data_IF_909878736649
#
_entry.id   IF_909878736649
#
_cell.length_a   1.000
_cell.length_b   1.000
_cell.length_c   1.000
_cell.angle_alpha   90.00
_cell.angle_beta   90.00
_cell.angle_gamma   90.00
#
_symmetry.space_group_name_H-M   'P 1'
#
loop_
_entity.id
_entity.type
_entity.pdbx_description
1 polymer ?
#
# COMPACT_ATOMS: atom_id res chain seq x y z
N UNK A 1 12.93 -17.10 -24.68
CA UNK A 1 11.20 -16.93 -24.27
C UNK A 1 11.59 -15.89 -23.59
N UNK A 2 10.63 -14.45 -23.79
CA UNK A 2 10.86 -13.30 -22.79
C UNK A 2 10.34 -13.58 -21.75
N UNK A 3 10.69 -13.08 -20.41
CA UNK A 3 10.15 -13.14 -19.53
C UNK A 3 8.73 -12.54 -19.25
N UNK A 4 7.64 -13.41 -19.01
CA UNK A 4 6.57 -13.31 -18.77
C UNK A 4 6.23 -12.36 -17.89
N UNK A 5 5.57 -11.33 -17.10
CA UNK A 5 5.11 -10.62 -16.54
C UNK A 5 4.52 -11.28 -15.11
N UNK A 6 3.96 -11.69 -14.12
CA UNK A 6 3.31 -12.16 -13.45
C UNK A 6 1.96 -12.30 -12.88
N UNK A 7 1.63 -10.59 -14.49
CA UNK A 7 0.25 -10.61 -14.34
C UNK A 7 -0.26 -11.09 -15.78
N UNK A 8 1.03 -11.47 -16.42
CA UNK A 8 0.13 -12.46 -17.54
C UNK A 8 0.02 -14.01 -17.14
N UNK A 9 0.53 -14.52 -15.99
CA UNK A 9 -0.04 -15.67 -15.53
C UNK A 9 -1.37 -15.64 -14.71
N UNK A 10 -1.61 -13.82 -13.87
CA UNK A 10 -2.95 -13.77 -12.66
C UNK A 10 -3.92 -13.36 -13.96
N UNK A 11 -3.77 -12.23 -14.66
CA UNK A 11 -4.93 -11.64 -15.43
C UNK A 11 -5.75 -12.41 -16.55
N UNK A 12 -5.25 -13.35 -17.41
CA UNK A 12 -6.08 -14.32 -17.96
C UNK A 12 -7.05 -15.63 -17.36
N UNK A 13 -6.73 -15.61 -15.97
CA UNK A 13 -7.30 -16.47 -15.02
C UNK A 13 -8.80 -15.35 -14.51
N UNK A 14 -8.20 -14.35 -14.44
CA UNK A 14 -9.09 -13.32 -13.82
C UNK A 14 -10.09 -13.21 -14.62
N UNK A 15 -9.80 -12.61 -16.03
CA UNK A 15 -10.63 -12.36 -16.92
C UNK A 15 -11.61 -13.35 -17.38
N UNK A 16 -11.51 -14.42 -17.29
CA UNK A 16 -12.25 -15.90 -17.52
C UNK A 16 -13.58 -15.45 -16.33
N UNK A 17 -13.06 -15.24 -15.38
CA UNK A 17 -14.13 -14.99 -14.26
C UNK A 17 -14.95 -13.77 -14.30
N UNK A 18 -14.94 -12.59 -14.89
CA UNK A 18 -15.16 -11.59 -15.08
C UNK A 18 -14.57 -10.82 -13.66
N UNK A 19 -13.42 -11.08 -13.00
CA UNK A 19 -13.07 -10.02 -12.19
C UNK A 19 -12.08 -9.34 -12.17
N UNK A 20 -12.17 -8.03 -11.57
CA UNK A 20 -11.18 -7.00 -11.55
C UNK A 20 -9.75 -7.70 -10.88
N UNK A 21 -8.58 -7.55 -11.11
CA UNK A 21 -7.74 -7.39 -10.61
C UNK A 21 -7.50 -6.39 -9.07
N UNK A 22 -7.93 -7.08 -7.93
CA UNK A 22 -7.78 -5.87 -6.75
C UNK A 22 -6.83 -6.36 -5.55
N UNK A 23 -5.97 -5.68 -5.57
CA UNK A 23 -4.83 -5.86 -4.80
C UNK A 23 -4.85 -5.28 -3.02
N UNK A 24 -4.39 -6.03 -2.22
CA UNK A 24 -4.42 -5.47 -0.96
C UNK A 24 -3.56 -5.76 -0.35
N UNK A 25 -3.17 -5.46 1.18
CA UNK A 25 -2.57 -5.94 1.96
C UNK A 25 -0.96 -4.57 1.39
N UNK A 26 0.02 -5.36 1.83
CA UNK A 26 1.47 -4.43 1.76
C UNK A 26 1.49 -3.56 0.76
N UNK A 27 1.43 -4.22 -0.84
CA UNK A 27 1.11 -3.30 -2.08
C UNK A 27 0.22 -2.59 -2.50
N UNK A 28 -0.87 -2.86 -1.91
CA UNK A 28 -2.19 -1.78 -1.52
C UNK A 28 -1.78 -0.46 -0.79
N UNK A 29 -1.27 -1.00 0.64
CA UNK A 29 -0.82 0.49 1.58
C UNK A 29 0.52 0.99 0.91
N UNK A 30 1.45 0.35 -0.06
CA UNK A 30 2.52 1.07 -0.05
C UNK A 30 1.99 2.12 -1.16
N UNK A 31 0.84 2.14 -2.38
CA UNK A 31 -0.11 2.89 -3.25
C UNK A 31 -0.68 3.72 -2.81
N UNK A 32 -0.72 3.82 -1.15
CA UNK A 32 -1.63 4.75 -0.07
C UNK A 32 -0.39 5.43 0.19
N UNK A 33 0.91 5.44 -0.42
CA UNK A 33 1.68 6.25 0.11
C UNK A 33 2.41 5.82 1.68
N UNK A 34 1.89 4.93 2.26
CA UNK A 34 2.63 4.39 3.14
C UNK A 34 4.26 3.64 3.16
N UNK A 35 5.44 3.83 3.43
CA UNK A 35 6.30 3.15 3.29
C UNK A 35 6.55 1.70 4.01
N UNK A 36 6.65 0.22 3.39
CA UNK A 36 6.31 -0.54 3.88
C UNK A 36 7.88 -1.52 3.07
N UNK A 37 7.89 -2.83 3.35
CA UNK A 37 9.04 -3.28 2.71
C UNK A 37 8.85 -3.53 1.26
N UNK A 38 9.98 -2.87 0.70
CA UNK A 38 10.28 -3.59 -1.18
C UNK A 38 10.67 -4.81 -1.15
N UNK A 39 11.07 -5.55 -0.55
CA UNK A 39 12.26 -6.88 -1.29
C UNK A 39 10.25 -8.23 -0.57
N UNK A 40 9.20 -7.48 -0.53
CA UNK A 40 7.77 -8.42 -0.23
C UNK A 40 7.97 -9.67 -1.09
N UNK A 41 8.11 -11.08 -1.49
CA UNK A 41 7.65 -11.89 -2.17
C UNK A 41 6.89 -12.32 -2.26
N UNK A 42 5.39 -11.64 -1.77
CA UNK A 42 3.97 -11.98 -1.62
C UNK A 42 3.31 -10.77 -2.32
N UNK A 43 1.88 -11.09 -2.96
CA UNK A 43 1.14 -10.29 -3.22
C UNK A 43 -0.22 -10.99 -2.60
N UNK A 44 -1.13 -9.68 -2.37
CA UNK A 44 -2.28 -10.24 -2.03
C UNK A 44 -3.23 -9.44 -2.80
N UNK A 45 -4.03 -10.37 -3.14
CA UNK A 45 -5.26 -10.30 -3.98
C UNK A 45 -6.68 -10.32 -3.29
N UNK A 46 -7.78 -9.58 -3.65
CA UNK A 46 -8.93 -9.54 -2.98
C UNK A 46 -9.92 -10.38 -3.98
N UNK A 47 -10.62 -11.47 -4.09
CA UNK A 47 -11.55 -12.00 -4.67
C UNK A 47 -13.21 -12.34 -3.95
N UNK A 48 -13.97 -12.10 -4.84
CA UNK A 48 -15.67 -12.81 -4.66
C UNK A 48 -15.58 -13.72 -4.10
N UNK A 49 -16.17 -13.92 -2.74
CA UNK A 49 -16.40 -15.17 -2.13
C UNK A 49 -17.15 -16.15 -3.01
N UNK A 50 -17.64 -16.03 -3.74
CA UNK A 50 -18.35 -17.08 -4.75
C UNK A 50 -17.05 -17.65 -5.77
N UNK A 51 -16.08 -16.76 -6.04
CA UNK A 51 -15.47 -17.06 -6.83
C UNK A 51 -13.91 -17.95 -6.73
N UNK A 52 -13.61 -17.78 -5.11
CA UNK A 52 -12.39 -18.16 -4.55
C UNK A 52 -11.38 -19.15 -5.46
N UNK A 53 -12.66 -20.72 -4.92
CA UNK A 53 -11.95 -21.55 -5.08
C UNK A 53 -12.30 -21.61 -6.55
N UNK A 54 -12.96 -21.28 -7.39
CA UNK A 54 -12.86 -21.60 -8.86
C UNK A 54 -11.77 -20.87 -9.63
N UNK A 55 -11.29 -19.47 -8.83
CA UNK A 55 -10.45 -18.87 -9.75
C UNK A 55 -9.03 -19.40 -9.62
N UNK A 56 -9.12 -20.02 -7.94
CA UNK A 56 -7.60 -20.15 -7.25
C UNK A 56 -7.15 -22.04 -7.97
N UNK A 57 -8.54 -23.13 -7.63
CA UNK A 57 -7.94 -24.09 -8.84
C UNK A 57 -7.49 -24.08 -10.27
N UNK A 58 -8.54 -22.82 -11.11
CA UNK A 58 -7.70 -22.74 -12.37
C UNK A 58 -6.52 -21.78 -12.25
N UNK A 59 -6.16 -20.82 -11.43
CA UNK A 59 -5.03 -20.77 -10.94
C UNK A 59 -3.39 -21.59 -11.47
N UNK A 60 -4.10 -22.87 -10.68
CA UNK A 60 -3.53 -24.18 -10.40
C UNK A 60 -2.99 -24.83 -11.79
N UNK A 61 -4.33 -24.77 -12.58
CA UNK A 61 -4.47 -25.92 -13.39
C UNK A 61 -3.25 -25.34 -14.68
N UNK A 62 -2.95 -23.43 -14.76
CA UNK A 62 -2.34 -23.22 -15.54
C UNK A 62 -0.95 -24.11 -15.07
N UNK A 63 -0.54 -24.54 -14.50
CA UNK A 63 0.80 -25.55 -14.34
C UNK A 63 1.89 -23.90 -13.29
N UNK A 64 1.87 -22.44 -13.64
CA UNK A 64 2.57 -21.86 -12.50
C UNK A 64 2.41 -21.52 -11.76
N UNK A 65 1.21 -21.90 -11.17
CA UNK A 65 1.02 -22.37 -9.59
C UNK A 65 0.79 -23.36 -8.98
N UNK A 66 1.06 -23.35 -7.76
CA UNK A 66 0.59 -25.15 -6.86
C UNK A 66 0.18 -24.24 -5.85
N UNK A 67 -0.73 -25.21 -4.99
CA UNK A 67 -0.95 -25.40 -4.36
C UNK A 67 0.12 -25.22 -3.03
N UNK A 68 0.04 -24.02 -1.74
CA UNK A 68 1.29 -23.76 -1.01
C UNK A 68 0.91 -24.95 -0.10
N UNK A 69 1.82 -25.83 0.10
CA UNK A 69 2.15 -26.93 1.66
C UNK A 69 2.29 -26.28 2.52
N UNK A 70 0.99 -26.14 3.29
CA UNK A 70 1.19 -25.36 4.79
C UNK A 70 1.93 -26.64 5.71
N UNK A 71 2.00 -27.73 5.38
CA UNK A 71 2.72 -28.53 6.55
C UNK A 71 4.44 -28.52 6.37
N UNK A 72 4.69 -28.03 5.22
CA UNK A 72 6.43 -27.63 5.30
C UNK A 72 6.65 -26.40 6.15
N UNK A 73 5.64 -25.52 6.12
CA UNK A 73 5.90 -24.23 7.29
C UNK A 73 5.97 -24.70 8.63
N UNK A 74 5.58 -25.82 9.26
CA UNK A 74 5.79 -26.35 10.32
C UNK A 74 7.28 -27.19 10.89
N UNK A 75 7.87 -26.71 10.05
CA UNK A 75 9.35 -27.13 10.04
C UNK A 75 10.34 -25.88 9.86
N UNK A 76 9.78 -24.91 9.75
CA UNK A 76 10.36 -23.42 9.43
C UNK A 76 10.33 -22.69 10.68
N UNK A 77 11.71 -22.21 11.36
CA UNK A 77 11.69 -21.17 12.42
C UNK A 77 10.37 -20.02 12.47
N UNK A 78 9.30 -19.49 13.40
CA UNK A 78 8.71 -18.76 13.53
C UNK A 78 8.79 -17.31 13.06
N UNK A 79 9.24 -17.23 11.43
CA UNK A 79 9.61 -15.44 11.17
C UNK A 79 7.77 -15.29 11.22
N UNK A 80 7.58 -14.12 11.68
CA UNK A 80 6.05 -12.97 11.04
C UNK A 80 5.65 -13.61 9.77
N UNK A 81 6.86 -13.61 8.93
CA UNK A 81 6.28 -13.80 7.30
C UNK A 81 5.40 -14.79 7.41
N UNK A 82 5.53 -15.93 7.70
CA UNK A 82 5.09 -17.15 7.69
C UNK A 82 4.23 -17.15 8.49
N UNK A 83 3.93 -16.57 9.70
CA UNK A 83 2.35 -16.89 10.19
C UNK A 83 1.19 -16.29 9.47
N UNK A 84 2.01 -15.01 8.54
CA UNK A 84 1.18 -14.59 7.79
C UNK A 84 0.75 -14.91 6.31
N UNK A 85 1.64 -16.08 6.11
CA UNK A 85 0.63 -17.22 4.92
C UNK A 85 -0.13 -18.17 5.41
N UNK A 86 -0.13 -18.66 6.37
CA UNK A 86 -1.40 -19.68 7.06
C UNK A 86 -2.72 -18.75 7.75
N UNK A 87 -2.73 -17.71 7.49
CA UNK A 87 -4.09 -16.97 7.48
C UNK A 87 -4.96 -16.71 6.51
N UNK A 88 -4.60 -16.56 4.96
CA UNK A 88 -4.69 -16.03 4.00
C UNK A 88 -5.46 -17.70 3.92
N UNK A 89 -6.86 -16.66 3.29
CA UNK A 89 -7.74 -18.37 2.74
C UNK A 89 -7.61 -19.58 1.68
N UNK A 90 -6.33 -18.75 0.91
CA UNK A 90 -6.12 -19.17 0.40
C UNK A 90 -4.28 -19.08 -0.25
N UNK A 91 -3.63 -19.69 -0.10
CA UNK A 91 -2.17 -20.19 -0.39
C UNK A 91 -1.82 -20.40 -1.74
N UNK A 92 -0.77 -19.66 -2.82
CA UNK A 92 -0.43 -20.25 -4.01
C UNK A 92 1.12 -19.82 -3.68
N UNK A 93 2.14 -20.85 -4.57
CA UNK A 93 3.29 -20.62 -4.73
C UNK A 93 3.73 -20.64 -6.23
N UNK A 94 3.92 -19.83 -6.91
CA UNK A 94 4.57 -20.04 -7.76
C UNK A 94 5.85 -20.98 -8.45
N UNK A 95 5.79 -21.81 -9.40
CA UNK A 95 6.76 -22.99 -9.76
C UNK A 95 7.62 -22.80 -10.42
N UNK A 96 7.78 -21.27 -11.29
CA UNK A 96 9.43 -20.69 -11.73
C UNK A 96 8.89 -19.32 -10.94
N UNK A 97 10.44 -18.98 -10.51
CA UNK A 97 10.54 -17.51 -10.21
C UNK A 97 11.91 -17.25 -10.05
N UNK A 98 12.66 -16.29 -10.52
CA UNK A 98 13.50 -15.47 -10.12
C UNK A 98 14.00 -14.89 -8.48
N UNK A 99 15.23 -14.72 -8.19
CA UNK A 99 15.15 -13.79 -7.25
C UNK A 99 15.03 -12.85 -7.32
N UNK A 100 13.79 -11.56 -6.25
CA UNK A 100 13.50 -10.60 -6.53
C UNK A 100 11.96 -10.52 -7.01
N UNK A 101 11.50 -11.46 -8.07
CA UNK A 101 10.31 -11.69 -8.25
C UNK A 101 9.17 -12.11 -6.90
N UNK A 102 8.06 -11.89 -7.41
CA UNK A 102 6.41 -12.23 -6.20
C UNK A 102 6.43 -14.08 -6.52
N UNK A 103 6.78 -14.88 -5.20
CA UNK A 103 7.05 -16.22 -5.37
C UNK A 103 5.33 -16.38 -4.13
N UNK A 104 4.74 -15.73 -3.90
CA UNK A 104 3.30 -16.05 -3.47
C UNK A 104 2.11 -15.48 -3.07
N UNK A 105 1.00 -15.92 -3.34
CA UNK A 105 0.34 -15.35 -3.62
C UNK A 105 -0.49 -15.75 -2.35
N UNK A 106 -1.09 -14.37 -1.86
CA UNK A 106 -2.56 -14.96 -0.97
C UNK A 106 -3.62 -14.51 -1.64
N UNK A 107 -4.49 -15.45 -1.42
CA UNK A 107 -6.26 -14.69 -2.04
C UNK A 107 -6.84 -14.66 -0.75
N UNK A 108 -7.31 -13.57 -0.53
CA UNK A 108 -8.72 -13.02 0.30
C UNK A 108 -9.86 -13.14 0.15
N UNK A 109 -10.70 -13.75 0.69
CA UNK A 109 -12.16 -13.21 0.61
C UNK A 109 -12.79 -12.55 0.53
N UNK A 110 -13.80 -11.67 -0.01
CA UNK A 110 -14.58 -10.45 0.85
C UNK A 110 -15.01 -10.67 1.83
N UNK A 111 -15.32 -11.61 2.75
CA UNK A 111 -15.80 -12.18 4.04
C UNK A 111 -14.67 -11.88 4.84
N UNK A 112 -13.50 -12.57 4.88
CA UNK A 112 -12.36 -12.19 5.34
C UNK A 112 -11.56 -10.72 5.38
N UNK A 113 -11.53 -10.61 4.00
CA UNK A 113 -10.99 -9.02 4.13
C UNK A 113 -11.86 -7.72 4.24
N UNK A 114 -13.29 -8.08 4.61
CA UNK A 114 -13.96 -6.67 4.85
C UNK A 114 -14.20 -6.20 4.35
N UNK A 115 -14.26 -6.24 3.08
CA UNK A 115 -14.09 -5.48 1.46
C UNK A 115 -15.41 -5.92 1.06
N UNK A 116 -16.41 -5.12 0.48
CA UNK A 116 -17.70 -5.72 -1.04
C UNK A 116 -17.11 -4.99 -2.34
N UNK A 117 -16.51 -6.15 -3.33
CA UNK A 117 -16.10 -5.80 -4.12
C UNK A 117 -16.93 -4.42 -4.95
N UNK A 118 -18.05 -5.31 -5.34
CA UNK A 118 -19.28 -4.24 -5.84
C UNK A 118 -19.50 -2.98 -5.72
N UNK A 119 -19.61 -2.49 -4.19
CA UNK A 119 -19.52 -1.32 -3.83
C UNK A 119 -18.54 -0.69 -3.21
N UNK A 120 -16.82 -0.84 -3.34
CA UNK A 120 -16.31 -0.26 -2.57
C UNK A 120 -15.62 0.38 -3.65
N UNK A 121 -14.66 1.76 -3.79
CA UNK A 121 -14.57 2.91 -4.69
C UNK A 121 -12.88 2.07 -4.55
N UNK A 122 -12.95 1.44 -5.94
CA UNK A 122 -11.68 1.34 -6.65
C UNK A 122 -10.20 1.80 -7.43
N UNK A 123 -9.31 2.24 -6.90
CA UNK A 123 -8.70 2.83 -7.37
C UNK A 123 -7.57 2.56 -8.14
N UNK A 124 -7.37 3.00 -9.69
CA UNK A 124 -6.25 2.34 -10.27
C UNK A 124 -5.06 2.62 -10.12
N UNK A 125 -3.85 1.13 -10.12
CA UNK A 125 -2.34 1.83 -10.12
C UNK A 125 -1.61 1.22 -10.91
N UNK A 126 -0.67 1.84 -10.58
CA UNK A 126 0.07 1.53 -12.27
C UNK A 126 0.48 -0.09 -12.03
N UNK A 127 0.91 -0.84 -11.24
CA UNK A 127 1.47 -1.50 -11.38
C UNK A 127 1.57 -2.67 -9.73
N UNK A 128 1.75 -3.85 -9.82
CA UNK A 128 2.08 -4.91 -8.31
C UNK A 128 3.08 -3.88 -8.00
N UNK A 129 4.07 -3.69 -8.61
CA UNK A 129 5.45 -3.44 -7.51
C UNK A 129 5.81 -2.04 -7.35
N UNK A 130 5.08 -1.68 -6.18
CA UNK A 130 4.94 -0.45 -5.70
C UNK A 130 6.87 0.22 -5.55
N UNK A 131 7.85 0.35 -6.24
CA UNK A 131 9.48 0.30 -6.09
C UNK A 131 9.11 1.61 -5.28
N UNK A 132 8.45 2.12 -5.36
CA UNK A 132 8.50 3.82 -4.04
C UNK A 132 6.90 3.93 -3.84
N UNK A 133 6.32 4.26 -2.56
CA UNK A 133 5.32 4.46 -1.47
C UNK A 133 4.60 5.52 -2.58
N UNK A 134 4.28 5.78 -3.43
CA UNK A 134 3.87 7.27 -4.09
C UNK A 134 1.88 7.17 -3.42
N UNK A 135 1.68 8.33 -2.97
CA UNK A 135 0.08 8.37 -2.97
C UNK A 135 -0.40 8.70 -4.32
N UNK A 136 -1.32 7.48 -4.39
CA UNK A 136 -2.56 7.60 -5.66
C UNK A 136 -3.31 8.39 -5.67
N UNK A 137 -3.95 8.72 -4.17
CA UNK A 137 -5.65 9.65 -3.92
C UNK A 137 -4.84 10.74 -3.11
N UNK A 138 -3.95 11.61 -4.20
CA UNK A 138 -3.73 12.78 -4.06
C UNK A 138 -4.37 13.68 -3.16
N UNK A 139 -5.74 13.50 -3.37
CA UNK A 139 -6.86 14.94 -2.51
C UNK A 139 -6.43 14.28 -0.61
N UNK A 140 -5.93 13.30 -0.09
CA UNK A 140 -5.56 12.82 1.07
C UNK A 140 -4.10 13.39 1.51
N UNK A 141 -3.41 13.69 0.46
CA UNK A 141 -1.94 14.33 0.71
C UNK A 141 -1.82 15.88 1.43
N UNK A 142 -1.13 15.06 2.71
CA UNK A 142 -1.40 16.63 4.14
C UNK A 142 -1.07 17.87 4.06
N UNK A 143 0.01 18.08 2.79
CA UNK A 143 0.25 19.36 2.09
C UNK A 143 -0.18 20.24 1.34
N UNK A 144 -0.73 18.95 0.00
CA UNK A 144 -1.30 19.71 -0.68
C UNK A 144 -2.20 20.83 -0.44
N UNK A 145 -3.05 21.05 0.23
CA UNK A 145 -3.40 22.78 -0.26
C UNK A 145 -3.10 23.30 0.94
N UNK A 146 -1.23 23.27 1.02
CA UNK A 146 -0.48 24.52 1.68
C UNK A 146 -0.30 26.03 0.91
N UNK A 147 -0.43 26.96 1.47
CA UNK A 147 -0.32 28.27 0.79
C UNK A 147 1.04 28.73 1.10
N UNK A 148 2.02 28.20 2.23
CA UNK A 148 3.23 28.40 2.59
C UNK A 148 4.69 27.68 1.49
N UNK A 149 3.95 27.08 0.68
CA UNK A 149 4.73 26.08 -0.14
C UNK A 149 5.38 25.05 0.88
N UNK A 150 5.30 24.89 2.04
CA UNK A 150 5.96 23.70 2.84
C UNK A 150 5.36 22.40 2.35
N UNK A 151 6.26 21.65 2.00
CA UNK A 151 5.65 20.27 1.61
C UNK A 151 6.54 18.85 2.70
N UNK A 152 5.72 18.39 2.97
CA UNK A 152 5.96 16.97 3.53
C UNK A 152 4.69 15.88 3.81
N UNK A 153 4.82 14.43 3.85
CA UNK A 153 3.91 13.68 3.68
C UNK A 153 4.81 13.08 2.44
N UNK A 154 3.84 11.39 2.22
CA UNK A 154 4.05 10.90 0.59
C UNK A 154 5.00 11.74 -0.09
N UNK A 155 5.38 10.76 -1.60
CA UNK A 155 5.58 11.76 -2.85
C UNK A 155 4.13 11.23 -3.53
N UNK A 156 3.58 12.40 -4.00
CA UNK A 156 2.69 12.25 -4.87
C UNK A 156 3.19 11.69 -6.29
N UNK A 157 2.34 10.99 -6.91
CA UNK A 157 2.87 10.70 -8.38
C UNK A 157 3.89 10.40 -9.22
N UNK A 158 4.31 9.60 -9.51
CA UNK A 158 5.84 9.79 -10.91
C UNK A 158 5.96 10.59 -11.67
N UNK A 159 6.45 11.54 -11.96
CA UNK A 159 6.43 12.35 -13.12
C UNK A 159 6.77 11.14 -14.55
N UNK A 160 5.77 12.08 -15.62
CA UNK A 160 6.03 10.40 -16.91
C UNK A 160 7.42 10.27 -17.32
N UNK A 161 8.26 10.99 -17.14
CA UNK A 161 10.01 10.32 -17.48
C UNK A 161 10.80 9.80 -15.89
N UNK A 162 9.85 9.52 -14.73
CA UNK A 162 10.24 9.30 -13.87
C UNK A 162 9.70 7.19 -14.33
N UNK A 163 10.08 6.69 -15.68
CA UNK A 163 10.34 4.94 -16.01
C UNK A 163 10.69 4.63 -14.17
N UNK A 164 9.54 4.54 -13.06
CA UNK A 164 9.82 3.78 -12.46
C UNK A 164 11.14 2.14 -12.22
N UNK A 165 12.14 2.64 -12.76
CA UNK A 165 13.20 1.53 -12.72
C UNK A 165 12.83 0.93 -13.77
N UNK A 166 13.32 0.99 -14.90
CA UNK A 166 13.34 0.32 -16.34
C UNK A 166 14.40 -0.96 -16.27
N UNK A 167 14.90 -1.16 -15.34
CA UNK A 167 15.78 -2.95 -14.68
C UNK A 167 14.86 -3.13 -13.67
N UNK A 168 14.32 -2.91 -12.82
CA UNK A 168 13.49 -3.57 -11.83
C UNK A 168 12.12 -4.50 -11.93
N UNK A 169 11.53 -5.59 -11.84
CA UNK A 169 10.73 -6.28 -12.25
C UNK A 169 9.20 -5.50 -12.42
N UNK A 170 8.57 -5.78 -13.41
CA UNK A 170 7.50 -4.95 -13.86
C UNK A 170 6.28 -6.02 -13.53
N UNK A 171 5.31 -5.58 -13.35
CA UNK A 171 4.09 -7.21 -13.47
C UNK A 171 3.41 -7.05 -14.61
N UNK A 172 3.59 -5.87 -15.17
CA UNK A 172 2.80 -5.30 -16.44
C UNK A 172 3.78 -5.57 -17.42
N UNK A 173 3.90 -6.57 -18.79
CA UNK A 173 4.53 -6.06 -19.83
C UNK A 173 4.47 -4.45 -20.37
N UNK A 174 5.63 -3.89 -20.88
CA UNK A 174 4.97 -2.73 -21.43
C UNK A 174 4.50 -2.64 -22.50
N UNK A 175 3.01 -1.89 -22.36
CA UNK A 175 2.16 -1.56 -23.57
C UNK A 175 0.71 -2.51 -22.98
N UNK A 176 0.78 -3.13 -21.94
CA UNK A 176 -0.20 -4.03 -21.29
C UNK A 176 -1.60 -2.99 -21.17
N UNK A 177 -2.34 -3.47 -21.31
CA UNK A 177 -3.91 -2.66 -20.98
C UNK A 177 -4.56 -3.12 -19.95
N UNK A 178 -3.78 -4.05 -19.20
CA UNK A 178 -4.16 -4.84 -17.59
C UNK A 178 -4.52 -3.54 -16.82
N UNK A 179 -5.95 -3.72 -16.11
CA UNK A 179 -6.31 -2.70 -15.08
C UNK A 179 -5.70 -3.43 -13.55
N UNK A 180 -5.00 -2.50 -12.72
CA UNK A 180 -4.99 -3.02 -11.33
C UNK A 180 -5.34 -2.22 -10.39
N UNK A 181 -6.22 -2.42 -9.36
CA UNK A 181 -7.09 -1.68 -8.92
C UNK A 181 -6.48 -1.80 -7.27
N UNK A 182 -6.44 -1.24 -6.18
CA UNK A 182 -6.49 -0.73 -4.93
C UNK A 182 -7.75 -0.31 -4.46
N UNK A 183 -8.38 -1.20 -2.87
CA UNK A 183 -9.16 -0.34 -2.62
C UNK A 183 -9.03 1.43 -2.17
N UNK A 184 -10.12 2.12 -2.29
CA UNK A 184 -9.68 3.05 -1.45
C UNK A 184 -9.17 3.73 -0.05
N UNK A 185 -8.37 4.22 0.32
CA UNK A 185 -7.73 4.87 1.55
C UNK A 185 -8.97 4.37 2.70
N UNK A 186 -10.19 5.15 2.44
CA UNK A 186 -11.00 5.03 3.63
C UNK A 186 -11.48 3.53 3.49
N UNK A 187 -11.33 2.85 2.45
CA UNK A 187 -12.04 1.62 2.41
C UNK A 187 -11.51 0.55 3.02
N UNK A 188 -9.77 1.03 3.11
CA UNK A 188 -8.95 0.28 3.17
C UNK A 188 -8.62 -0.03 4.72
N UNK A 189 -8.81 1.59 5.06
CA UNK A 189 -9.13 1.76 6.87
C UNK A 189 -9.86 0.95 7.26
N UNK A 190 -11.34 1.31 7.45
CA UNK A 190 -12.58 0.54 7.90
C UNK A 190 -12.00 -1.10 7.75
N UNK A 191 -11.61 -1.64 6.69
CA UNK A 191 -11.12 -2.92 6.83
C UNK A 191 -10.87 -3.75 7.71
N UNK A 192 -9.56 -2.57 7.72
CA UNK A 192 -7.98 -2.97 8.82
C UNK A 192 -8.93 -2.92 10.19
N UNK A 193 -9.49 -1.87 10.10
CA UNK A 193 -10.14 -2.13 11.54
C UNK A 193 -11.11 -3.15 11.89
N UNK A 194 -11.83 -3.26 11.54
CA UNK A 194 -12.81 -4.61 11.37
C UNK A 194 -11.74 -5.60 11.84
N UNK A 195 -10.80 -5.86 10.74
CA UNK A 195 -9.38 -6.95 10.55
C UNK A 195 -9.53 -7.17 12.02
N UNK A 196 -8.91 -6.16 13.21
CA UNK A 196 -8.18 -5.60 14.46
C UNK A 196 -9.25 -6.32 15.16
N UNK A 197 -10.50 -5.81 15.24
CA UNK A 197 -11.18 -5.98 16.21
C UNK A 197 -11.94 -7.57 16.17
N UNK A 198 -12.24 -8.18 15.31
CA UNK A 198 -12.96 -9.04 14.82
C UNK A 198 -12.19 -10.21 14.54
N UNK A 199 -10.77 -10.03 13.85
CA UNK A 199 -9.92 -11.53 14.25
C UNK A 199 -8.48 -11.10 15.34
N UNK A 200 -8.71 -10.30 16.27
CA UNK A 200 -7.63 -10.53 17.53
C UNK A 200 -7.54 -12.46 17.60
N UNK A 201 -8.35 -12.64 17.83
CA UNK A 201 -8.06 -14.45 18.22
C UNK A 201 -8.28 -15.46 17.18
N UNK A 202 -8.96 -15.26 15.87
CA UNK A 202 -8.85 -16.12 15.03
C UNK A 202 -7.85 -16.22 14.12
N UNK A 203 -7.35 -14.69 13.79
CA UNK A 203 -6.26 -14.71 12.80
C UNK A 203 -5.71 -13.57 13.48
N UNK A 204 -4.79 -13.80 14.43
CA UNK A 204 -3.94 -13.28 15.13
C UNK A 204 -2.89 -12.46 14.34
N UNK A 205 -1.98 -12.62 13.34
CA UNK A 205 -1.48 -12.50 12.56
C UNK A 205 -1.77 -11.10 11.52
N UNK A 206 -3.03 -11.68 11.11
CA UNK A 206 -3.97 -10.31 9.98
C UNK A 206 -4.53 -9.32 10.79
N UNK A 207 -4.38 -9.18 12.36
CA UNK A 207 -4.95 -8.59 13.14
C UNK A 207 -3.44 -7.55 13.67
N UNK A 208 -3.17 -8.16 13.79
CA UNK A 208 -1.49 -7.34 14.33
C UNK A 208 -1.43 -6.99 12.92
N UNK A 209 -1.21 -7.42 11.80
CA UNK A 209 -0.98 -6.34 10.49
C UNK A 209 -2.26 -5.03 10.30
N UNK A 210 -2.81 -5.74 10.17
CA UNK A 210 -4.14 -4.64 10.33
C UNK A 210 -3.69 -3.07 11.36
N UNK A 211 -3.38 -3.29 12.74
CA UNK A 211 -2.70 -3.02 13.34
C UNK A 211 -1.69 -1.55 13.13
N UNK A 212 -0.31 -2.79 12.13
CA UNK A 212 0.52 -1.93 11.61
C UNK A 212 0.27 -1.23 10.36
N UNK A 213 -0.57 -1.17 9.47
CA UNK A 213 -1.14 -0.99 8.60
C UNK A 213 -1.58 0.91 8.68
N UNK A 214 -2.64 0.53 9.99
CA UNK A 214 -3.21 1.85 10.96
C UNK A 214 -2.23 2.82 10.96
N UNK A 215 -1.38 2.03 12.29
CA UNK A 215 0.16 3.18 12.75
C UNK A 215 0.98 3.64 11.62
N UNK A 216 1.43 3.52 10.06
CA UNK A 216 1.95 3.89 9.26
C UNK A 216 0.89 4.64 8.00
N UNK A 217 -0.12 4.65 7.66
CA UNK A 217 -1.32 5.27 7.48
C UNK A 217 -1.04 6.51 8.34
N UNK A 218 -1.63 6.73 9.23
CA UNK A 218 -1.34 7.65 10.44
C UNK A 218 -0.50 8.51 10.29
N UNK A 219 0.81 7.42 10.57
CA UNK A 219 2.21 8.09 10.23
C UNK A 219 2.70 8.91 9.04
N UNK A 220 2.57 8.31 7.75
CA UNK A 220 2.58 8.61 6.18
C UNK A 220 1.96 9.91 6.28
N UNK A 221 0.70 9.56 6.09
CA UNK A 221 -0.47 10.64 5.85
C UNK A 221 -0.57 11.69 6.91
N UNK A 222 0.45 11.62 8.22
CA UNK A 222 0.38 13.02 8.91
C UNK A 222 -1.00 12.82 9.78
N UNK A 223 -1.79 11.78 9.94
CA UNK A 223 -3.21 11.72 10.28
C UNK A 223 -3.72 12.52 11.51
N UNK A 224 -2.59 13.07 12.80
CA UNK A 224 -2.69 13.60 13.89
C UNK A 224 -2.77 14.73 13.25
N UNK A 225 -2.36 15.52 12.24
CA UNK A 225 -1.73 16.99 12.17
C UNK A 225 -2.54 17.79 11.16
N UNK A 226 -3.19 16.53 9.81
CA UNK A 226 -3.50 16.64 8.60
C UNK A 226 -5.19 17.16 8.34
N UNK A 227 -5.20 18.47 8.51
CA UNK A 227 -6.93 18.77 8.01
C UNK A 227 -7.36 17.74 7.29
N UNK A 228 -6.65 17.06 6.09
CA UNK A 228 -7.54 16.04 5.33
C UNK A 228 -8.01 14.66 6.42
N UNK A 229 -7.12 14.65 7.54
CA UNK A 229 -7.88 13.52 8.24
C UNK A 229 -9.30 13.45 8.40
N UNK A 230 -9.89 14.41 8.55
CA UNK A 230 -11.69 14.64 8.64
C UNK A 230 -12.09 13.99 7.30
N UNK A 231 -11.43 14.37 6.29
CA UNK A 231 -12.23 13.94 4.95
C UNK A 231 -11.86 12.33 5.27
N UNK A 232 -11.17 11.36 5.48
CA UNK A 232 -11.01 10.40 5.50
C UNK A 232 -12.10 9.43 6.86
N UNK A 233 -12.12 10.10 8.15
CA UNK A 233 -13.47 9.54 8.92
C UNK A 233 -14.41 10.01 8.74
N UNK A 234 -14.56 10.80 8.04
CA UNK A 234 -16.21 11.14 7.69
C UNK A 234 -16.61 10.03 6.39
N UNK A 235 -15.59 9.07 5.67
CA UNK A 235 -16.09 8.15 5.01
C UNK A 235 -16.24 6.83 6.12
N UNK A 236 -15.81 6.80 6.75
CA UNK A 236 -15.67 5.66 7.90
C UNK A 236 -17.18 5.48 8.58
N UNK A 237 -17.39 4.40 8.24
CA UNK A 237 -19.00 3.88 8.96
C UNK A 237 -18.41 3.89 10.61
N UNK A 238 -19.15 3.93 11.65
CA UNK A 238 -19.33 3.28 12.80
C UNK A 238 -19.15 2.15 13.35
N UNK A 239 -18.60 1.76 14.24
CA UNK A 239 -18.39 2.75 15.27
C UNK A 239 -16.63 3.11 14.89
N UNK A 240 -16.04 2.55 13.94
CA UNK A 240 -14.45 2.92 13.28
C UNK A 240 -14.16 4.29 12.72
N UNK A 241 -15.18 5.39 12.59
CA UNK A 241 -14.66 6.36 12.75
C UNK A 241 -14.35 7.13 14.11
N UNK A 242 -15.31 6.89 15.18
CA UNK A 242 -14.76 7.55 16.48
C UNK A 242 -13.31 6.62 17.02
N UNK A 243 -13.22 5.29 16.62
CA UNK A 243 -12.09 4.77 17.03
C UNK A 243 -11.11 5.01 16.31
N UNK A 244 -11.16 5.83 15.31
CA UNK A 244 -10.09 6.27 14.28
C UNK A 244 -9.57 8.08 14.80
N UNK A 245 -10.63 8.83 15.58
CA UNK A 245 -10.44 9.41 16.17
C UNK A 245 -9.79 9.15 17.63
N UNK A 246 -10.30 8.52 18.01
CA UNK A 246 -9.45 7.80 18.99
C UNK A 246 -7.96 7.99 19.12
N UNK A 247 -7.92 7.07 18.44
CA UNK A 247 -6.79 6.40 18.53
C UNK A 247 -5.72 7.47 18.04
N UNK A 248 -6.44 8.16 16.92
CA UNK A 248 -4.85 9.98 16.04
C UNK A 248 -5.17 10.71 17.21
N UNK A 249 -5.93 11.01 18.04
CA UNK A 249 -6.15 11.86 19.40
C UNK A 249 -4.64 11.46 20.39
N UNK A 250 -4.91 10.47 20.37
CA UNK A 250 -3.43 9.71 21.23
C UNK A 250 -2.18 9.32 20.40
N UNK A 251 -2.37 9.43 19.46
CA UNK A 251 -1.26 9.22 18.52
C UNK A 251 0.16 10.47 18.67
N UNK A 252 1.45 9.49 19.42
CA UNK A 252 2.67 10.38 19.54
C UNK A 252 3.41 10.04 18.31
N UNK A 253 3.44 11.00 17.24
CA UNK A 253 4.88 10.89 16.90
C UNK A 253 6.22 10.72 16.88
N UNK A 254 6.91 10.03 16.53
CA UNK A 254 8.50 10.21 16.84
C UNK A 254 9.17 11.72 16.53
N UNK A 255 9.74 12.11 17.31
CA UNK A 255 9.96 13.68 16.85
C UNK A 255 11.35 13.05 15.58
N UNK A 256 11.77 14.16 14.65
CA UNK A 256 12.60 14.33 13.32
C UNK A 256 13.54 15.10 13.69
N UNK A 257 14.96 14.33 13.85
CA UNK A 257 16.06 14.95 14.55
C UNK A 257 17.05 15.19 13.08
N UNK A 258 17.47 16.78 12.75
CA UNK A 258 18.06 17.07 11.98
C UNK A 258 19.53 17.72 12.89
N UNK A 259 20.57 17.25 11.89
CA UNK A 259 21.72 17.73 12.47
C UNK A 259 22.41 18.98 11.41
N UNK A 260 22.73 19.90 12.77
CA UNK A 260 23.21 21.33 12.47
C UNK A 260 24.68 21.50 12.11
N UNK A 261 25.16 20.73 12.99
CA UNK A 261 26.89 20.47 12.75
C UNK A 261 27.11 18.81 13.53
N UNK A 262 27.92 18.52 13.01
CA UNK A 262 28.90 17.35 13.91
C UNK A 262 28.21 16.69 15.43
N UNK A 263 28.46 18.18 15.96
CA UNK A 263 27.86 18.00 17.31
C UNK A 263 26.49 18.42 18.07
N UNK A 264 25.68 19.06 17.21
CA UNK A 264 24.88 19.87 17.29
C UNK A 264 23.12 19.21 16.53
N UNK A 265 22.50 18.61 16.97
CA UNK A 265 21.30 18.08 16.75
C UNK A 265 20.00 18.63 17.65
N UNK A 266 19.06 19.34 16.21
CA UNK A 266 17.47 19.49 16.52
C UNK A 266 16.47 19.02 16.51
N UNK A 267 15.32 18.89 17.52
CA UNK A 267 14.55 17.97 17.05
C UNK A 267 13.78 19.31 16.38
N UNK A 268 12.90 18.59 15.47
CA UNK A 268 12.28 19.13 14.86
C UNK A 268 10.49 18.36 14.60
N UNK A 269 9.28 19.55 13.98
CA UNK A 269 8.54 19.16 13.80
C UNK A 269 8.06 18.64 12.01
N UNK A 270 8.03 17.86 11.19
CA UNK A 270 7.87 17.66 9.67
C UNK A 270 7.26 18.81 8.92
N UNK A 271 6.17 18.59 9.94
CA UNK A 271 4.76 19.48 8.97
C UNK A 271 5.07 21.07 9.63
N UNK A 272 5.69 21.67 10.52
CA UNK A 272 5.59 22.54 10.60
C UNK A 272 7.17 23.23 10.34
N UNK A 273 7.08 24.68 9.49
CA UNK A 273 8.63 24.82 8.74
C UNK A 273 9.42 25.98 10.54
N UNK A 274 8.75 26.41 11.05
CA UNK A 274 9.12 27.30 12.54
C UNK A 274 10.04 26.64 12.98
N UNK A 275 9.48 25.20 13.19
CA UNK A 275 10.47 24.45 13.99
C UNK A 275 11.75 24.36 13.85
N UNK A 276 12.17 24.58 12.52
CA UNK A 276 13.28 24.20 11.87
C UNK A 276 14.31 25.82 11.83
N UNK A 277 15.89 25.20 12.15
CA UNK A 277 16.67 26.64 12.11
C UNK A 277 16.90 26.84 10.83
N UNK A 278 17.17 28.31 11.45
CA UNK A 278 17.28 29.30 9.99
C UNK A 278 18.66 28.52 8.58
N UNK A 279 19.52 28.25 9.42
CA UNK A 279 20.71 27.70 8.78
C UNK A 279 20.92 26.14 8.27
N UNK A 280 19.46 25.73 8.77
CA UNK A 280 19.50 24.17 8.09
C UNK A 280 18.13 24.68 6.94
N UNK A 281 17.48 25.55 7.18
CA UNK A 281 16.15 25.88 6.13
C UNK A 281 17.09 26.09 4.19
N UNK A 282 18.04 27.28 4.92
CA UNK A 282 19.43 27.43 3.64
C UNK A 282 19.94 26.52 3.11
N UNK A 283 19.81 24.98 3.44
CA UNK A 283 20.64 24.52 3.48
C UNK A 283 19.78 23.20 2.24
N UNK A 284 18.37 22.94 2.28
CA UNK A 284 17.81 22.16 1.93
C UNK A 284 17.54 22.98 0.21
N UNK A 285 17.51 21.71 -0.59
CA UNK A 285 16.79 22.15 -1.77
C UNK A 285 15.66 23.32 -1.72
N UNK A 286 15.53 23.86 -2.74
CA UNK A 286 14.16 25.32 -2.84
C UNK A 286 13.54 23.46 -3.34
N UNK A 287 12.45 23.23 -2.55
CA UNK A 287 11.70 21.93 -3.32
C UNK A 287 10.79 22.93 -3.35
N UNK A 288 10.39 23.00 -4.84
CA UNK A 288 9.26 23.40 -5.09
C UNK A 288 8.69 21.84 -5.38
N UNK A 289 7.06 22.16 -5.06
CA UNK A 289 5.82 21.57 -5.72
C UNK A 289 6.80 20.61 -6.70
N UNK A 290 6.17 19.51 -6.91
CA UNK A 290 6.16 18.63 -8.24
C UNK A 290 5.13 20.37 -9.39
N UNK A 291 5.95 20.32 -10.19
CA UNK A 291 5.09 21.08 -10.86
C UNK A 291 3.37 21.44 -11.26
N UNK A 292 2.70 22.18 -10.93
CA UNK A 292 1.19 21.63 -11.06
C UNK A 292 0.70 20.80 -12.37
N UNK A 293 0.01 19.93 -12.73
CA UNK A 293 0.00 19.34 -14.40
C UNK A 293 -0.76 20.05 -14.94
N UNK A 294 -0.32 20.68 -16.55
CA UNK A 294 -0.78 21.74 -17.03
C UNK A 294 -0.24 23.09 -16.92
N UNK A 295 0.63 23.43 -16.46
CA UNK A 295 1.39 25.28 -16.58
C UNK A 295 2.42 24.89 -17.06
N UNK A 296 2.58 24.96 -18.76
CA UNK A 296 3.81 25.63 -19.12
C UNK A 296 3.94 26.81 -19.16
N UNK A 297 4.99 26.93 -18.17
CA UNK A 297 5.27 27.94 -18.30
C UNK A 297 5.90 29.03 -19.37
N UNK A 298 5.55 29.44 -20.18
CA UNK A 298 5.38 30.50 -21.40
C UNK A 298 6.68 31.71 -21.05
N UNK A 299 7.80 30.95 -21.25
CA UNK A 299 8.79 32.22 -21.30
C UNK A 299 8.67 33.38 -21.91
N UNK A 300 8.58 34.64 -21.53
CA UNK A 300 8.38 35.70 -22.46
C UNK A 300 9.88 35.85 -22.37
#
# INVERSE_FOLDING_TARGET
MGCCGILDEICPVLRAYNHPLILVGLIAHRWMGARGFTDYPIIDILLRNGQLHSITSNMVRTGYWKDFDAQELQKLPMCSELGQLREADIVLERTHHETLQIYYIRFWSEETYRINIDSCLLIEVPDVYAWRPYLIEEEYHPAISRKDGWWFGPDIRPKPTDCIFPTLPHGKPLGSSEQIFIPSIPTFIQAIWSQQVDYAESKPELARYASWFIRNLTRYLYLEVSPRRHAIVFQLDEPYDVMMEEYVSKYRRKPRIVPLSPEKVVQVQEWDPTTYPPEYLSQLPSHHMPARPGIVERKV
#
